data_IF_368751287047
#
_entry.id   IF_368751287047
#
_cell.length_a   1.000
_cell.length_b   1.000
_cell.length_c   1.000
_cell.angle_alpha   90.00
_cell.angle_beta   90.00
_cell.angle_gamma   90.00
#
_symmetry.space_group_name_H-M   'P 1'
#
loop_
_entity.id
_entity.type
_entity.pdbx_description
1 polymer ?
#
# COMPACT_ATOMS: atom_id res chain seq x y z
N UNK A 1 9.34 6.31 -7.43
CA UNK A 1 10.11 5.79 -5.80
C UNK A 1 10.29 7.47 -5.45
N UNK A 2 9.20 7.83 -4.59
CA UNK A 2 8.72 7.55 -3.00
C UNK A 2 10.01 8.43 -2.04
N UNK A 3 9.14 9.58 -2.09
CA UNK A 3 10.02 10.83 -1.26
C UNK A 3 10.20 10.35 0.58
N UNK A 4 8.90 9.33 0.51
CA UNK A 4 9.00 8.98 2.28
C UNK A 4 10.39 7.73 2.01
N UNK A 5 10.21 6.63 1.41
CA UNK A 5 11.15 5.93 1.62
C UNK A 5 12.68 6.44 1.68
N UNK A 6 13.32 7.64 1.05
CA UNK A 6 14.32 8.29 0.24
C UNK A 6 14.42 9.03 2.13
N UNK A 7 13.14 9.80 2.98
CA UNK A 7 13.36 9.90 4.08
C UNK A 7 14.09 9.11 5.39
N UNK A 8 13.39 8.02 5.12
CA UNK A 8 13.35 6.77 5.87
C UNK A 8 14.62 6.13 5.88
N UNK A 9 14.87 5.54 4.73
CA UNK A 9 16.90 5.36 4.43
C UNK A 9 17.58 6.63 4.96
N UNK A 10 17.51 7.85 4.79
CA UNK A 10 18.38 8.48 5.26
C UNK A 10 17.87 8.81 6.50
N UNK A 11 16.97 8.49 7.29
CA UNK A 11 16.51 8.56 8.77
C UNK A 11 17.32 7.22 9.39
N UNK A 12 17.18 6.11 8.82
CA UNK A 12 18.13 5.07 9.51
C UNK A 12 19.64 4.90 9.31
N UNK A 13 19.77 5.73 8.07
CA UNK A 13 21.46 6.38 7.86
C UNK A 13 21.83 7.00 8.92
N UNK A 14 21.08 7.97 9.11
CA UNK A 14 21.65 9.11 10.13
C UNK A 14 21.73 8.11 11.34
N UNK A 15 20.63 7.12 12.00
CA UNK A 15 20.92 6.27 13.16
C UNK A 15 22.04 5.91 12.89
N UNK A 16 22.50 5.12 12.00
CA UNK A 16 23.44 4.00 12.01
C UNK A 16 25.06 4.71 11.88
N UNK A 17 25.06 6.10 11.26
CA UNK A 17 25.57 6.70 11.42
C UNK A 17 26.40 7.76 12.82
N UNK A 18 25.26 8.10 13.56
CA UNK A 18 25.24 8.50 15.07
C UNK A 18 25.85 7.31 15.77
N UNK A 19 25.40 5.85 15.25
CA UNK A 19 26.04 4.72 16.28
C UNK A 19 27.41 4.63 15.70
N UNK A 20 28.19 4.52 14.83
CA UNK A 20 29.43 4.16 14.18
C UNK A 20 30.31 5.24 15.14
N UNK A 21 29.54 6.85 14.99
CA UNK A 21 30.24 8.01 15.75
C UNK A 21 30.11 7.68 17.64
N UNK A 22 29.76 6.97 17.74
CA UNK A 22 29.29 6.54 19.40
C UNK A 22 30.62 5.39 19.31
N UNK A 23 30.80 4.50 18.80
CA UNK A 23 31.35 3.62 18.70
C UNK A 23 32.79 4.14 18.52
N UNK A 24 33.03 5.44 17.65
CA UNK A 24 34.23 5.59 17.37
C UNK A 24 34.94 6.63 18.62
N UNK A 25 33.50 7.24 19.33
CA UNK A 25 34.25 8.17 20.41
C UNK A 25 34.70 7.02 21.64
N UNK A 26 33.90 6.18 22.01
CA UNK A 26 33.74 4.95 23.21
C UNK A 26 35.58 4.17 22.91
N UNK A 27 35.81 4.06 21.54
CA UNK A 27 37.49 3.16 21.18
C UNK A 27 38.37 4.42 21.28
N UNK A 28 38.26 5.80 21.37
CA UNK A 28 39.30 6.39 21.90
C UNK A 28 39.28 6.79 23.22
N UNK A 29 37.91 6.76 24.29
CA UNK A 29 38.21 6.80 25.52
C UNK A 29 38.74 5.77 26.02
N UNK A 30 38.40 4.40 25.15
CA UNK A 30 38.90 3.17 26.04
C UNK A 30 40.66 2.92 25.58
N UNK A 31 40.92 3.79 24.70
CA UNK A 31 42.53 3.55 23.99
C UNK A 31 43.05 5.06 24.95
N UNK A 32 42.46 5.97 25.96
CA UNK A 32 42.97 7.05 26.58
C UNK A 32 42.83 6.64 28.19
N UNK A 33 42.60 5.41 28.48
CA UNK A 33 42.48 4.94 29.72
C UNK A 33 40.89 5.47 30.66
N UNK A 34 40.07 5.42 29.69
CA UNK A 34 38.82 5.89 30.48
C UNK A 34 37.43 4.92 29.80
N UNK A 35 37.57 3.71 30.75
CA UNK A 35 37.07 2.68 30.59
C UNK A 35 35.24 2.70 31.10
N UNK A 36 35.04 3.49 32.08
CA UNK A 36 33.80 4.07 32.57
C UNK A 36 33.02 5.38 31.41
N UNK A 37 34.10 6.20 31.05
CA UNK A 37 33.09 6.69 30.14
C UNK A 37 33.10 6.32 28.48
N UNK A 38 34.12 5.25 27.91
CA UNK A 38 33.59 4.70 26.85
C UNK A 38 32.49 3.54 26.88
N UNK A 39 31.85 2.79 28.25
CA UNK A 39 30.89 2.02 28.16
C UNK A 39 29.82 3.08 28.25
N UNK A 40 29.99 4.03 29.06
CA UNK A 40 28.75 5.23 29.08
C UNK A 40 28.56 5.86 27.85
N UNK A 41 29.29 6.00 27.00
CA UNK A 41 29.20 6.68 25.81
C UNK A 41 28.68 5.20 24.84
N UNK A 42 28.84 4.06 24.88
CA UNK A 42 28.08 3.04 23.73
C UNK A 42 26.79 2.86 24.47
N UNK A 43 26.64 2.89 25.95
CA UNK A 43 25.00 2.96 26.54
C UNK A 43 24.18 3.61 26.29
N UNK A 44 24.64 5.29 26.28
CA UNK A 44 23.67 5.93 25.96
C UNK A 44 23.64 6.45 24.10
N UNK A 45 24.42 6.11 23.43
CA UNK A 45 24.78 6.29 22.16
C UNK A 45 23.62 5.03 21.47
N UNK A 46 23.89 3.35 21.62
CA UNK A 46 23.01 2.28 21.76
C UNK A 46 21.61 2.18 22.33
N UNK A 47 21.50 3.29 23.44
CA UNK A 47 19.90 3.38 23.67
C UNK A 47 19.57 4.51 22.74
N UNK A 48 19.79 5.60 22.13
CA UNK A 48 19.45 6.46 21.82
C UNK A 48 19.20 5.88 20.34
N UNK A 49 19.98 5.25 19.46
CA UNK A 49 20.08 4.58 18.57
C UNK A 49 19.04 3.71 18.09
N UNK A 50 18.84 2.90 18.93
CA UNK A 50 18.04 1.37 19.64
C UNK A 50 16.72 2.43 19.56
N UNK A 51 16.64 2.96 20.78
CA UNK A 51 14.37 4.15 20.64
C UNK A 51 14.46 4.23 19.37
N UNK A 52 15.33 5.37 18.47
CA UNK A 52 15.08 5.35 17.27
C UNK A 52 14.72 4.52 16.69
N UNK A 53 15.30 3.57 16.21
CA UNK A 53 15.09 2.15 15.10
C UNK A 53 13.66 1.40 15.79
N UNK A 54 13.89 1.50 17.28
CA UNK A 54 12.08 1.10 17.73
C UNK A 54 11.37 1.52 17.44
N UNK A 55 11.37 3.27 17.76
CA UNK A 55 9.62 4.10 17.45
C UNK A 55 9.44 3.38 15.77
N UNK A 56 10.66 3.85 14.91
CA UNK A 56 10.52 3.98 13.67
C UNK A 56 10.10 2.25 13.00
N UNK A 57 10.01 1.29 14.00
CA UNK A 57 9.76 -0.25 13.81
C UNK A 57 8.17 -0.15 14.05
N UNK A 58 8.20 0.34 15.41
CA UNK A 58 6.51 0.57 16.49
C UNK A 58 5.73 1.41 15.39
N UNK A 59 6.16 2.42 14.88
CA UNK A 59 5.00 3.16 14.09
C UNK A 59 4.18 2.63 12.70
N UNK A 60 4.76 1.30 12.90
CA UNK A 60 4.87 0.64 11.59
C UNK A 60 4.67 1.50 9.94
N UNK A 61 5.48 2.51 9.92
CA UNK A 61 6.14 3.13 8.94
C UNK A 61 6.58 2.25 7.95
N UNK A 62 7.99 1.35 8.25
CA UNK A 62 8.44 0.63 7.86
C UNK A 62 7.72 -0.69 7.19
N UNK A 63 6.50 -1.19 7.99
CA UNK A 63 6.28 -2.38 7.64
C UNK A 63 5.25 -2.25 6.60
N UNK A 64 4.79 -0.66 6.86
CA UNK A 64 3.62 -0.16 5.73
C UNK A 64 4.07 -0.26 4.58
N UNK A 65 5.28 0.90 4.34
CA UNK A 65 6.29 1.05 3.29
C UNK A 65 6.51 0.18 2.41
N UNK A 66 6.67 -1.21 2.96
CA UNK A 66 6.82 -2.39 2.26
C UNK A 66 6.12 -3.49 2.43
N UNK A 67 5.04 -3.91 3.08
CA UNK A 67 3.57 -4.26 2.56
C UNK A 67 2.68 -4.00 1.63
N UNK A 68 2.51 -2.53 2.10
CA UNK A 68 1.26 -2.01 0.91
C UNK A 68 1.48 -0.78 0.61
N UNK A 69 2.87 -0.62 -0.36
CA UNK A 69 3.47 0.68 -0.64
C UNK A 69 2.17 1.74 -1.56
N UNK A 70 1.07 1.19 -1.54
CA UNK A 70 -0.22 2.01 -2.56
C UNK A 70 -0.79 2.83 -1.33
N UNK A 71 -1.16 1.65 -0.05
CA UNK A 71 -2.02 2.65 1.09
C UNK A 71 -0.94 3.79 1.67
N UNK A 72 0.25 3.51 1.83
CA UNK A 72 1.74 4.09 2.11
C UNK A 72 1.71 5.64 1.67
N UNK A 73 1.24 5.29 0.16
CA UNK A 73 0.97 6.92 -0.65
C UNK A 73 0.09 7.18 -0.32
N UNK A 74 -0.77 7.23 0.51
CA UNK A 74 -2.62 7.45 0.93
C UNK A 74 -2.08 8.35 2.56
N UNK A 75 -0.91 7.92 2.72
CA UNK A 75 -0.50 8.31 4.52
C UNK A 75 -1.62 7.41 5.53
N UNK A 76 -2.04 6.60 5.32
CA UNK A 76 -2.74 5.32 5.65
C UNK A 76 -1.48 5.03 6.98
N UNK A 77 -1.83 5.39 8.12
CA UNK A 77 -1.27 5.05 9.31
C UNK A 77 -1.27 3.67 10.12
N UNK A 78 -0.58 2.65 10.01
CA UNK A 78 -1.50 1.55 10.95
C UNK A 78 -0.02 1.32 11.88
N UNK A 79 -0.32 0.61 12.80
CA UNK A 79 1.20 1.04 13.83
C UNK A 79 1.89 -0.66 13.55
N UNK A 80 2.75 -0.97 13.86
CA UNK A 80 3.49 -2.10 13.04
C UNK A 80 2.76 -3.19 13.69
N UNK A 81 2.52 -3.69 15.20
CA UNK A 81 2.70 -4.53 15.87
C UNK A 81 1.47 -5.32 15.61
N UNK A 82 0.01 -4.20 15.94
CA UNK A 82 -1.17 -4.78 15.85
C UNK A 82 -2.05 -4.06 14.34
N UNK A 83 -1.67 -4.39 13.49
CA UNK A 83 -2.31 -4.07 11.97
C UNK A 83 -2.80 -5.07 11.46
N UNK A 84 -4.23 -4.92 11.34
CA UNK A 84 -4.91 -5.51 10.45
C UNK A 84 -4.31 -7.00 8.77
N UNK A 85 -3.05 -6.71 8.99
CA UNK A 85 -2.24 -6.93 7.97
C UNK A 85 -3.02 -7.93 6.62
N UNK A 86 -3.82 -8.88 7.17
CA UNK A 86 -4.42 -9.55 5.93
C UNK A 86 -5.34 -8.74 5.33
N UNK A 87 -5.98 -8.08 5.62
CA UNK A 87 -6.94 -7.01 5.27
C UNK A 87 -5.68 -5.85 4.40
N UNK A 88 -5.36 -5.32 4.82
CA UNK A 88 -4.56 -4.09 4.24
C UNK A 88 -3.88 -4.89 3.48
N UNK A 89 -2.72 -6.16 3.29
CA UNK A 89 -2.62 -6.27 2.00
C UNK A 89 -3.40 -6.94 0.84
N UNK A 90 -4.82 -7.32 1.40
CA UNK A 90 -5.30 -7.61 0.60
C UNK A 90 -6.03 -5.82 -0.61
N UNK A 91 -6.13 -5.15 0.17
CA UNK A 91 -6.56 -3.80 0.05
C UNK A 91 -5.69 -3.21 -1.49
N UNK A 92 -4.33 -3.66 -0.69
CA UNK A 92 -2.84 -2.89 -1.47
C UNK A 92 -2.93 -3.91 -2.80
N UNK A 93 -3.11 -5.37 -2.99
CA UNK A 93 -3.25 -6.00 -4.20
C UNK A 93 -4.49 -6.03 -4.76
N UNK A 94 -5.39 -5.95 -4.52
CA UNK A 94 -6.86 -4.82 -5.40
C UNK A 94 -6.44 -3.81 -5.88
N UNK A 95 -5.85 -2.54 -5.01
CA UNK A 95 -5.39 -1.04 -5.76
C UNK A 95 -4.31 -1.50 -6.84
N UNK A 96 -3.50 -2.67 -6.60
CA UNK A 96 -2.47 -3.07 -7.48
C UNK A 96 -3.49 -3.47 -8.91
N UNK A 97 -3.93 -4.26 -8.72
CA UNK A 97 -4.82 -5.58 -9.84
C UNK A 97 -6.19 -4.11 -10.80
N UNK A 98 -6.23 -3.33 -9.93
CA UNK A 98 -7.24 -1.86 -10.37
C UNK A 98 -6.39 -1.12 -11.42
N UNK A 99 -4.93 -0.87 -10.96
CA UNK A 99 -3.89 -0.15 -11.41
C UNK A 99 -3.36 -0.31 -12.50
N UNK A 100 -2.99 -1.62 -12.88
CA UNK A 100 -2.38 -2.78 -13.61
C UNK A 100 -4.29 -3.18 -14.80
N UNK A 101 -5.19 -2.92 -14.28
CA UNK A 101 -6.38 -3.13 -15.65
C UNK A 101 -6.51 -1.92 -16.61
N UNK A 102 -5.67 -0.97 -16.80
CA UNK A 102 -5.60 0.01 -17.85
C UNK A 102 -6.90 1.01 -18.12
N UNK A 103 -7.22 0.55 -19.65
CA UNK A 103 -8.55 1.10 -19.74
C UNK A 103 -9.69 0.56 -19.02
N UNK A 104 -9.54 -0.47 -18.54
CA UNK A 104 -10.93 -0.95 -17.95
C UNK A 104 -11.16 -0.66 -16.82
N UNK A 105 -9.87 0.68 -16.09
CA UNK A 105 -10.24 1.26 -14.73
C UNK A 105 -11.80 2.53 -14.79
N UNK A 106 -12.00 2.94 -16.35
CA UNK A 106 -12.50 3.87 -16.67
C UNK A 106 -14.12 3.23 -16.02
N UNK A 107 -14.40 2.04 -16.18
CA UNK A 107 -15.76 1.44 -16.12
C UNK A 107 -15.79 1.23 -14.45
N UNK A 108 -14.71 1.51 -13.54
CA UNK A 108 -14.94 1.14 -12.23
C UNK A 108 -14.31 3.30 -11.44
N UNK A 109 -15.32 3.88 -11.83
CA UNK A 109 -14.80 5.30 -11.41
C UNK A 109 -14.10 5.51 -10.07
N UNK A 110 -15.03 4.70 -9.21
CA UNK A 110 -15.17 4.89 -8.04
C UNK A 110 -14.28 3.70 -6.85
N UNK A 111 -14.32 2.07 -7.58
CA UNK A 111 -13.54 1.12 -6.80
C UNK A 111 -12.11 1.79 -6.11
N UNK A 112 -11.12 2.99 -7.12
CA UNK A 112 -10.21 3.32 -6.05
C UNK A 112 -10.62 3.68 -4.59
N UNK A 113 -11.69 5.03 -4.76
CA UNK A 113 -12.34 4.77 -3.40
C UNK A 113 -12.78 4.39 -2.67
N UNK A 114 -13.67 3.00 -3.12
CA UNK A 114 -14.05 2.54 -1.95
C UNK A 114 -12.87 1.49 -1.67
N UNK A 115 -11.92 0.85 -2.36
CA UNK A 115 -10.81 0.52 -1.79
C UNK A 115 -10.35 0.59 -0.51
N UNK A 116 -9.86 2.33 -0.27
CA UNK A 116 -9.08 3.09 0.65
C UNK A 116 -10.06 2.91 1.62
N UNK A 117 -11.37 3.08 0.93
CA UNK A 117 -12.76 3.40 2.74
C UNK A 117 -12.63 1.84 3.08
N UNK A 118 -12.63 0.76 2.23
CA UNK A 118 -12.45 -0.74 3.08
C UNK A 118 -11.04 -0.84 3.88
N UNK A 119 -9.86 -0.44 3.82
CA UNK A 119 -8.68 -0.39 4.28
C UNK A 119 -8.98 0.21 5.56
N UNK A 120 -9.47 1.58 5.43
CA UNK A 120 -9.72 2.47 6.64
C UNK A 120 -10.71 1.60 7.53
N UNK A 121 -12.14 0.93 7.16
CA UNK A 121 -13.01 0.48 8.07
C UNK A 121 -12.25 -0.60 8.59
N UNK A 122 -11.18 -1.34 8.41
CA UNK A 122 -10.57 -2.85 8.58
C UNK A 122 -9.88 -2.26 9.48
N UNK A 123 -9.57 -0.93 9.60
CA UNK A 123 -8.35 0.09 10.96
C UNK A 123 -9.32 0.09 11.96
N UNK A 124 -10.83 0.64 11.76
CA UNK A 124 -11.63 0.89 12.54
C UNK A 124 -12.20 -0.33 13.04
N UNK A 125 -12.34 -1.27 12.25
CA UNK A 125 -12.71 -2.57 12.72
C UNK A 125 -11.93 -2.98 13.59
N UNK A 126 -10.68 -3.03 13.47
CA UNK A 126 -9.33 -3.46 14.56
C UNK A 126 -9.29 -2.65 15.52
N UNK A 127 -9.34 -1.57 15.44
CA UNK A 127 -9.35 -0.81 17.03
C UNK A 127 -10.24 -0.99 18.09
N UNK A 128 -11.64 -1.34 17.38
CA UNK A 128 -12.78 -2.31 18.02
C UNK A 128 -12.53 -3.14 18.56
N UNK A 129 -12.11 -3.87 17.96
CA UNK A 129 -11.69 -5.32 18.78
C UNK A 129 -10.93 -5.29 19.71
N UNK A 130 -9.44 -4.68 19.23
CA UNK A 130 -8.28 -4.17 20.29
C UNK A 130 -8.82 -3.55 21.73
N UNK A 131 -10.02 -2.58 21.24
CA UNK A 131 -10.28 -2.08 22.85
C UNK A 131 -11.34 -2.93 23.48
N UNK A 132 -12.34 -3.61 22.78
CA UNK A 132 -13.16 -4.54 23.35
C UNK A 132 -12.48 -5.61 24.20
N UNK A 133 -11.13 -6.13 23.61
CA UNK A 133 -10.41 -7.28 23.73
C UNK A 133 -9.26 -7.04 25.18
N UNK A 134 -9.14 -5.72 24.93
CA UNK A 134 -8.72 -5.21 26.46
C UNK A 134 -9.75 -4.90 27.65
N UNK A 135 -10.93 -4.19 27.07
CA UNK A 135 -12.09 -4.01 28.10
C UNK A 135 -12.37 -5.20 28.83
N UNK A 136 -11.88 -6.45 27.90
CA UNK A 136 -12.85 -8.02 28.39
C UNK A 136 -11.79 -8.58 29.59
N UNK A 137 -10.42 -8.11 29.36
CA UNK A 137 -9.57 -8.88 30.47
C UNK A 137 -10.58 -7.96 32.22
N UNK A 138 -11.10 -7.22 32.64
CA UNK A 138 -10.93 -6.38 33.45
C UNK A 138 -12.63 -6.79 33.68
N UNK A 139 -13.45 -7.35 32.55
CA UNK A 139 -14.79 -7.37 32.93
C UNK A 139 -15.10 -8.60 34.00
N UNK A 140 -16.40 -7.99 34.95
CA UNK A 140 -16.68 -9.20 35.40
C UNK A 140 -18.06 -9.76 34.54
N UNK A 141 -18.20 -11.30 35.00
CA UNK A 141 -18.89 -12.09 33.72
C UNK A 141 -20.53 -11.45 34.06
N UNK A 142 -21.36 -11.36 33.44
CA UNK A 142 -22.80 -10.56 33.21
C UNK A 142 -22.71 -10.13 31.62
N UNK A 143 -23.67 -9.47 31.60
CA UNK A 143 -24.52 -9.09 30.32
C UNK A 143 -23.49 -7.98 29.85
N UNK A 144 -22.84 -7.16 30.40
CA UNK A 144 -21.85 -6.26 30.32
C UNK A 144 -20.40 -6.98 29.27
N UNK A 145 -20.41 -7.83 29.62
CA UNK A 145 -19.00 -9.26 29.23
C UNK A 145 -19.53 -9.40 27.64
N UNK A 146 -20.51 -10.40 27.94
CA UNK A 146 -21.32 -11.09 26.80
C UNK A 146 -21.74 -9.66 25.70
N UNK A 147 -21.46 -8.84 26.24
CA UNK A 147 -21.88 -7.39 24.51
C UNK A 147 -20.27 -7.21 23.99
N UNK A 148 -19.08 -6.83 24.92
CA UNK A 148 -18.19 -6.83 24.96
C UNK A 148 -17.36 -7.80 24.09
N UNK A 149 -17.68 -9.22 24.24
CA UNK A 149 -17.37 -10.54 23.51
C UNK A 149 -18.35 -10.60 21.94
N UNK A 150 -19.39 -10.17 21.91
CA UNK A 150 -20.19 -9.95 20.92
C UNK A 150 -19.94 -8.48 19.82
N UNK A 151 -19.04 -7.73 20.65
CA UNK A 151 -18.64 -6.72 20.06
C UNK A 151 -17.09 -7.11 19.31
N UNK A 152 -16.29 -7.63 20.21
CA UNK A 152 -15.20 -8.25 19.41
C UNK A 152 -15.41 -9.59 18.08
N UNK A 153 -16.20 -9.95 18.71
CA UNK A 153 -16.67 -11.26 17.35
C UNK A 153 -17.42 -10.52 16.20
N UNK A 154 -18.01 -9.67 16.19
CA UNK A 154 -18.41 -8.76 15.28
C UNK A 154 -17.39 -7.88 14.26
N UNK A 155 -16.40 -7.50 15.05
CA UNK A 155 -15.31 -6.75 14.70
C UNK A 155 -14.52 -7.53 13.55
N UNK A 156 -14.10 -8.94 14.73
CA UNK A 156 -13.16 -9.97 13.49
C UNK A 156 -13.90 -10.42 12.39
N UNK A 157 -15.66 -11.10 12.61
CA UNK A 157 -16.09 -11.38 11.35
C UNK A 157 -15.84 -10.16 10.19
N UNK A 158 -16.16 -8.51 10.54
CA UNK A 158 -15.93 -7.73 9.61
C UNK A 158 -14.63 -7.99 9.28
N UNK A 159 -13.79 -7.99 9.95
CA UNK A 159 -11.98 -8.00 9.25
C UNK A 159 -11.89 -9.28 8.33
N UNK A 160 -12.48 -10.56 8.47
CA UNK A 160 -12.87 -11.69 7.90
C UNK A 160 -13.17 -11.41 6.46
N UNK A 161 -14.45 -10.73 6.81
CA UNK A 161 -15.36 -10.42 5.42
C UNK A 161 -14.59 -9.79 4.23
N UNK A 162 -14.06 -8.69 4.88
CA UNK A 162 -13.37 -7.26 3.99
C UNK A 162 -12.48 -8.26 3.40
N UNK A 163 -11.47 -9.39 4.50
CA UNK A 163 -10.31 -9.73 3.60
C UNK A 163 -11.27 -10.58 2.16
N UNK A 164 -11.85 -10.89 2.78
CA UNK A 164 -12.25 -12.31 1.57
C UNK A 164 -12.84 -11.23 0.25
N UNK A 165 -14.17 -10.36 0.43
CA UNK A 165 -14.35 -9.26 -0.58
C UNK A 165 -13.64 -8.41 -1.65
N UNK A 166 -11.98 -8.16 -0.40
CA UNK A 166 -10.82 -7.98 -1.35
C UNK A 166 -10.41 -8.39 -1.92
N UNK A 167 -10.29 -9.70 -1.66
CA UNK A 167 -9.88 -11.17 -2.57
C UNK A 167 -10.31 -11.23 -3.48
N UNK A 168 -11.51 -11.06 -3.28
CA UNK A 168 -12.60 -11.36 -4.89
C UNK A 168 -12.44 -10.70 -6.25
N UNK A 169 -12.44 -8.95 -5.38
CA UNK A 169 -12.70 -8.15 -6.21
C UNK A 169 -11.31 -7.86 -7.37
N UNK A 170 -9.97 -8.53 -6.34
CA UNK A 170 -8.88 -8.48 -6.51
C UNK A 170 -8.85 -9.89 -7.96
N UNK A 171 -9.13 -10.95 -7.57
CA UNK A 171 -9.66 -11.91 -8.25
C UNK A 171 -10.76 -11.40 -9.48
N UNK A 172 -11.57 -10.41 -9.50
CA UNK A 172 -12.49 -10.24 -10.80
C UNK A 172 -11.48 -9.23 -11.46
N UNK A 173 -10.93 -8.43 -10.87
CA UNK A 173 -9.70 -7.80 -11.87
C UNK A 173 -8.60 -7.85 -12.61
N UNK A 174 -8.02 -9.22 -11.73
CA UNK A 174 -7.00 -9.98 -12.86
C UNK A 174 -7.73 -10.67 -13.96
N UNK A 175 -8.67 -11.30 -13.54
CA UNK A 175 -10.14 -11.69 -14.40
C UNK A 175 -10.19 -10.73 -15.91
N UNK A 176 -10.65 -9.69 -15.29
CA UNK A 176 -11.30 -8.63 -16.50
C UNK A 176 -10.01 -8.08 -17.27
N UNK A 177 -9.01 -8.24 -16.39
CA UNK A 177 -7.41 -7.39 -17.24
C UNK A 177 -7.10 -9.08 -18.10
N UNK A 178 -7.21 -9.95 -17.74
CA UNK A 178 -6.94 -10.90 -19.02
C UNK A 178 -7.21 -10.90 -20.38
N UNK A 179 -6.04 -10.87 -21.26
CA UNK A 179 -6.16 -11.01 -22.63
C UNK A 179 -7.30 -11.91 -22.80
N UNK A 180 -8.41 -11.55 -23.81
CA UNK A 180 -9.37 -12.13 -24.32
C UNK A 180 -8.33 -13.61 -25.29
N UNK A 181 -8.93 -15.22 -25.18
CA UNK A 181 -7.96 -16.35 -25.56
C UNK A 181 -8.57 -15.68 -26.83
N UNK A 182 -7.34 -15.39 -28.10
CA UNK A 182 -7.59 -15.07 -29.48
C UNK A 182 -8.21 -15.90 -30.28
N UNK A 183 -9.05 -17.03 -29.87
CA UNK A 183 -9.79 -17.84 -30.44
C UNK A 183 -11.38 -17.94 -30.68
N UNK A 184 -11.13 -17.17 -29.08
CA UNK A 184 -13.33 -17.25 -28.76
C UNK A 184 -13.99 -15.33 -28.42
N UNK A 185 -13.00 -14.90 -29.24
CA UNK A 185 -14.28 -13.23 -29.26
C UNK A 185 -15.17 -13.41 -30.09
N UNK A 186 -16.39 -13.14 -29.28
CA UNK A 186 -17.79 -13.12 -29.67
C UNK A 186 -17.60 -12.25 -31.31
N UNK A 187 -18.11 -12.65 -32.35
CA UNK A 187 -18.15 -12.29 -33.77
C UNK A 187 -18.11 -10.48 -34.00
N UNK A 188 -19.20 -10.09 -32.97
CA UNK A 188 -19.62 -8.92 -32.98
C UNK A 188 -18.28 -8.24 -32.04
N UNK A 189 -17.06 -8.31 -31.27
CA UNK A 189 -15.69 -7.83 -30.81
C UNK A 189 -14.76 -8.19 -31.91
N UNK A 190 -14.53 -9.03 -32.76
CA UNK A 190 -13.91 -9.33 -34.37
C UNK A 190 -14.15 -8.11 -35.05
N UNK A 191 -15.82 -7.90 -35.47
CA UNK A 191 -15.79 -7.04 -36.10
C UNK A 191 -15.68 -5.80 -35.89
N UNK A 192 -15.97 -5.60 -34.57
CA UNK A 192 -15.60 -3.71 -34.05
C UNK A 192 -13.57 -3.88 -34.09
N UNK A 193 -13.40 -5.13 -33.94
CA UNK A 193 -11.60 -5.39 -34.15
C UNK A 193 -11.19 -4.63 -35.51
N UNK A 194 -11.86 -5.41 -36.60
CA UNK A 194 -11.42 -5.28 -38.31
C UNK A 194 -11.72 -3.65 -38.24
N UNK A 195 -13.21 -2.98 -38.10
CA UNK A 195 -13.50 -1.74 -38.08
C UNK A 195 -12.81 -0.53 -37.57
N UNK A 196 -11.93 -0.88 -36.13
CA UNK A 196 -11.13 -0.15 -35.45
C UNK A 196 -9.85 0.34 -36.23
N UNK A 197 -9.61 -0.85 -36.75
CA UNK A 197 -8.24 -1.07 -37.64
C UNK A 197 -8.25 -0.72 -39.02
N UNK A 198 -9.63 -0.64 -39.98
CA UNK A 198 -9.70 -0.16 -41.17
C UNK A 198 -9.82 1.50 -40.55
N UNK A 199 -10.52 1.97 -39.57
CA UNK A 199 -10.75 3.46 -39.05
C UNK A 199 -9.07 4.10 -38.84
N UNK A 200 -8.05 3.58 -37.79
CA UNK A 200 -6.87 3.29 -38.10
C UNK A 200 -5.83 3.21 -39.45
N UNK A 201 -6.48 2.64 -40.59
CA UNK A 201 -5.64 2.93 -41.44
C UNK A 201 -5.86 3.84 -42.78
N UNK A 202 -7.29 4.25 -42.38
CA UNK A 202 -7.77 5.53 -43.34
C UNK A 202 -7.36 6.84 -42.54
N UNK A 203 -6.99 6.95 -41.40
CA UNK A 203 -6.29 8.29 -40.48
C UNK A 203 -4.96 7.56 -40.86
N UNK A 204 -4.83 7.28 -40.98
CA UNK A 204 -2.88 7.02 -41.54
C UNK A 204 -3.06 7.35 -43.24
N UNK A 205 -3.88 7.00 -44.06
CA UNK A 205 -4.02 7.33 -45.00
C UNK A 205 -4.67 8.76 -45.58
N UNK A 206 -5.12 9.47 -44.69
CA UNK A 206 -5.56 10.83 -44.92
C UNK A 206 -4.23 11.34 -44.01
N UNK A 207 -3.40 11.00 -43.50
CA UNK A 207 -2.11 12.00 -43.09
C UNK A 207 -1.13 11.93 -43.73
N UNK A 208 -1.06 10.59 -44.78
CA UNK A 208 0.14 10.60 -46.19
C UNK A 208 -0.55 11.20 -47.16
N UNK A 209 -1.70 11.33 -47.12
CA UNK A 209 -2.40 12.14 -48.98
C UNK A 209 -1.30 13.62 -48.94
N UNK A 210 -0.72 14.28 -49.44
CA UNK A 210 -0.51 15.16 -50.50
C UNK A 210 -1.43 16.23 -50.06
N UNK A 211 -1.90 17.24 -50.18
CA UNK A 211 -2.30 18.29 -50.29
C UNK A 211 -2.36 18.62 -51.88
N UNK A 212 -2.64 17.81 -52.62
CA UNK A 212 -2.64 18.50 -54.33
C UNK A 212 -3.94 18.94 -54.21
N UNK A 213 -4.30 20.35 -53.67
CA UNK A 213 -5.18 20.94 -54.61
C UNK A 213 -5.06 21.62 -55.59
N UNK A 214 -5.51 21.44 -56.68
CA UNK A 214 -5.65 22.01 -58.29
C UNK A 214 -6.05 23.85 -57.31
N UNK A 215 -4.73 24.13 -57.67
CA UNK A 215 -5.49 25.68 -58.06
C UNK A 215 -6.45 25.94 -59.11
N UNK A 216 -7.59 26.84 -58.90
CA UNK A 216 -8.60 26.92 -60.10
C UNK A 216 -8.34 28.33 -60.17
N UNK A 217 -7.74 28.80 -61.16
CA UNK A 217 -7.74 30.13 -61.44
C UNK A 217 -7.12 30.40 -62.51
N UNK A 218 -7.72 31.32 -63.49
CA UNK A 218 -7.61 31.54 -64.93
C UNK A 218 -7.41 32.83 -64.46
N UNK A 219 -6.12 33.79 -64.99
CA UNK A 219 -6.22 34.69 -66.27
C UNK A 219 -4.76 34.71 -66.91
#
# INVERSE_FOLDING_TARGET
>A
MKPRMVRLGRRVAVELLLLLLTVGVAVRLGAAGHPGWALAALAAGGLASGLGIAIAWRAGELAMAWRCPRLDALALRAGALDAPWSVLVAADSALAALQGAGSYREFFPEARRHLVQSAFRALAAHHLAGRARAALVDAPEGEARARLEAQEALALRELDNLTHALRDLKARFVAASAPLPIGEAPPELRELGEQSLLLARSIDELHRAPESVPVPGGL
#
